data_IF_046512328333
#
_entry.id   IF_046512328333
#
_cell.length_a   1.000
_cell.length_b   1.000
_cell.length_c   1.000
_cell.angle_alpha   90.00
_cell.angle_beta   90.00
_cell.angle_gamma   90.00
#
_symmetry.space_group_name_H-M   'P 1'
#
loop_
_entity.id
_entity.type
_entity.pdbx_description
1 polymer ?
#
# COMPACT_ATOMS: atom_id res chain seq x y z
N UNK A 1 24.66 0.84 1.32
CA UNK A 1 23.75 1.26 1.79
C UNK A 1 22.34 1.48 1.58
N UNK A 2 21.69 1.83 0.46
CA UNK A 2 20.32 1.83 0.10
C UNK A 2 20.26 0.05 -0.45
N UNK A 3 21.14 0.20 -1.60
CA UNK A 3 21.10 -0.94 -2.34
C UNK A 3 20.46 -2.12 -1.16
N UNK A 4 21.78 -2.31 -0.48
CA UNK A 4 21.58 -3.54 0.46
C UNK A 4 20.42 -3.61 0.86
N UNK A 5 19.68 -2.55 1.80
CA UNK A 5 18.43 -2.42 2.31
C UNK A 5 17.45 -2.93 1.68
N UNK A 6 17.53 -2.45 0.05
CA UNK A 6 16.79 -2.73 -0.92
C UNK A 6 16.38 -4.43 -0.92
N UNK A 7 17.87 -5.33 -0.89
CA UNK A 7 17.90 -6.57 -1.43
C UNK A 7 17.54 -7.47 0.12
N UNK A 8 17.82 -6.99 1.16
CA UNK A 8 17.14 -7.22 2.23
C UNK A 8 15.22 -7.62 1.95
N UNK A 9 15.48 -6.14 1.63
CA UNK A 9 13.73 -6.43 1.88
C UNK A 9 13.07 -7.43 0.43
N UNK A 10 13.86 -7.58 -0.52
CA UNK A 10 13.75 -8.35 -1.54
C UNK A 10 13.11 -9.68 -1.32
N UNK A 11 14.83 -10.05 -0.55
CA UNK A 11 14.68 -11.55 -0.32
C UNK A 11 13.69 -12.31 1.03
N UNK A 12 13.14 -10.74 1.57
CA UNK A 12 12.51 -11.06 2.87
C UNK A 12 10.89 -11.79 2.22
N UNK A 13 10.66 -10.66 1.26
CA UNK A 13 9.25 -10.60 0.46
C UNK A 13 9.25 -11.74 -0.32
N UNK A 14 10.21 -12.03 -0.97
CA UNK A 14 10.58 -13.59 -1.11
C UNK A 14 10.19 -14.63 -0.97
N UNK A 15 10.11 -14.77 0.38
CA UNK A 15 10.38 -15.76 1.71
C UNK A 15 8.88 -15.68 1.99
N UNK A 16 8.34 -14.83 1.93
CA UNK A 16 7.12 -14.53 2.12
C UNK A 16 5.88 -15.09 1.44
N UNK A 17 6.16 -14.59 0.20
CA UNK A 17 5.75 -15.11 -1.08
C UNK A 17 5.54 -16.61 -1.07
N UNK A 18 7.13 -17.42 -0.71
CA UNK A 18 6.77 -18.61 -0.95
C UNK A 18 6.19 -19.39 0.75
N UNK A 19 6.59 -18.59 1.34
CA UNK A 19 5.81 -19.23 2.51
C UNK A 19 3.68 -19.10 2.53
N UNK A 20 3.51 -18.42 1.61
CA UNK A 20 2.05 -18.55 1.04
C UNK A 20 1.38 -16.98 1.47
N UNK A 21 1.85 -15.79 2.34
CA UNK A 21 1.85 -15.04 2.88
C UNK A 21 0.96 -13.83 2.22
N UNK A 22 1.08 -14.23 0.67
CA UNK A 22 -0.04 -12.91 0.05
C UNK A 22 -1.53 -13.64 -0.10
N UNK A 23 -1.69 -14.57 -0.06
CA UNK A 23 -2.81 -15.30 -0.16
C UNK A 23 -4.22 -15.10 0.56
N UNK A 24 -3.78 -14.43 1.84
CA UNK A 24 -4.80 -13.65 2.53
C UNK A 24 -5.01 -12.55 2.68
N UNK A 25 -4.19 -11.40 1.83
CA UNK A 25 -4.19 -10.57 2.48
C UNK A 25 -5.33 -9.79 1.69
N UNK A 26 -6.08 -10.10 0.75
CA UNK A 26 -6.96 -9.45 0.10
C UNK A 26 -8.39 -9.33 0.74
N UNK A 27 -8.72 -10.77 1.42
CA UNK A 27 -9.38 -10.94 2.42
C UNK A 27 -9.29 -10.09 3.68
N UNK A 28 -8.37 -10.02 4.26
CA UNK A 28 -8.02 -9.37 5.64
C UNK A 28 -7.54 -7.77 5.46
N UNK A 29 -7.63 -7.22 4.19
CA UNK A 29 -7.10 -5.54 3.70
C UNK A 29 -8.56 -5.07 2.83
N UNK A 30 -9.27 -6.49 2.66
CA UNK A 30 -10.76 -5.64 1.74
C UNK A 30 -11.82 -4.45 2.58
N UNK A 31 -11.62 -5.03 3.91
CA UNK A 31 -13.00 -4.45 4.58
C UNK A 31 -12.29 -2.68 5.01
N UNK A 32 -10.90 -2.72 4.79
CA UNK A 32 -10.39 -0.88 5.13
C UNK A 32 -10.35 -0.33 3.77
N UNK A 33 -10.13 -1.28 2.29
CA UNK A 33 -9.34 -0.63 1.28
C UNK A 33 -10.97 -0.31 0.57
N UNK A 34 -11.67 -0.83 0.50
CA UNK A 34 -13.18 -1.15 -0.09
C UNK A 34 -13.42 0.94 0.01
N UNK A 35 -14.05 1.28 1.47
CA UNK A 35 -14.08 2.75 1.80
C UNK A 35 -12.99 3.59 1.12
N UNK A 36 -11.95 3.22 1.02
CA UNK A 36 -10.89 4.45 0.35
C UNK A 36 -11.04 3.98 -0.97
N UNK A 37 -11.48 3.48 -2.25
CA UNK A 37 -11.72 2.83 -3.14
C UNK A 37 -12.70 4.08 -3.59
N UNK A 38 -14.25 4.02 -2.44
CA UNK A 38 -15.33 4.57 -2.64
C UNK A 38 -14.97 6.13 -2.20
N UNK A 39 -13.51 6.87 -1.57
CA UNK A 39 -12.96 8.20 -1.56
C UNK A 39 -12.77 8.29 -2.90
N UNK A 40 -11.91 7.63 -3.21
CA UNK A 40 -10.91 7.59 -4.73
C UNK A 40 -12.09 8.12 -6.14
N UNK A 41 -13.18 7.70 -5.94
CA UNK A 41 -13.67 7.90 -7.04
C UNK A 41 -13.09 7.62 -8.61
N UNK A 42 -12.93 6.80 -8.60
CA UNK A 42 -12.25 6.03 -9.84
C UNK A 42 -13.22 6.18 -11.17
N UNK A 43 -12.93 6.83 -12.04
CA UNK A 43 -13.25 6.20 -13.20
C UNK A 43 -13.17 5.34 -14.02
N UNK A 44 -13.76 5.43 -15.19
CA UNK A 44 -13.76 3.64 -15.61
C UNK A 44 -12.51 4.02 -16.43
N UNK A 45 -11.55 4.95 -16.81
CA UNK A 45 -10.19 5.55 -17.75
C UNK A 45 -9.17 5.49 -17.16
N UNK A 46 -8.74 5.57 -15.75
CA UNK A 46 -7.98 5.98 -14.76
C UNK A 46 -6.89 5.37 -15.19
N UNK A 47 -5.72 5.59 -15.25
CA UNK A 47 -4.31 4.76 -15.20
C UNK A 47 -3.64 5.09 -14.06
N UNK A 48 -3.68 3.68 -13.36
CA UNK A 48 -3.44 3.54 -11.79
C UNK A 48 -2.27 2.75 -11.59
N UNK A 49 -1.68 3.37 -10.34
CA UNK A 49 -0.41 2.34 -10.15
C UNK A 49 -0.77 1.66 -8.68
N UNK A 50 -0.22 0.70 -8.29
CA UNK A 50 -0.25 0.29 -7.14
C UNK A 50 1.16 -0.21 -6.71
N UNK A 51 1.62 0.53 -6.09
CA UNK A 51 2.83 0.63 -4.92
C UNK A 51 3.10 -0.08 -4.26
N UNK A 52 3.97 -1.55 -3.98
CA UNK A 52 3.73 -2.16 -3.32
C UNK A 52 2.61 -3.45 -3.62
N UNK A 53 2.29 -3.91 -4.31
CA UNK A 53 1.15 -4.69 -4.84
C UNK A 53 1.29 -6.11 -4.53
N UNK A 54 2.31 -6.57 -4.18
CA UNK A 54 2.67 -8.28 -3.64
C UNK A 54 2.07 -8.92 -4.65
N UNK A 55 1.39 -10.27 -4.77
CA UNK A 55 0.16 -10.97 -5.15
C UNK A 55 -0.47 -10.48 -6.34
N UNK A 56 -1.36 -9.03 -6.31
CA UNK A 56 -1.35 -8.29 -7.58
C UNK A 56 -2.85 -8.29 -7.20
N UNK A 57 -3.75 -8.75 -5.64
CA UNK A 57 -5.10 -8.93 -5.43
C UNK A 57 -5.58 -7.18 -5.57
N UNK A 58 -4.82 -6.16 -4.77
CA UNK A 58 -5.30 -4.94 -5.40
C UNK A 58 -5.62 -4.17 -7.20
N UNK A 59 -4.29 -4.84 -8.07
CA UNK A 59 -4.37 -4.48 -8.90
C UNK A 59 -5.77 -5.27 -9.67
N UNK A 60 -6.07 -6.31 -9.38
CA UNK A 60 -7.10 -6.89 -9.83
C UNK A 60 -8.47 -6.14 -9.71
N UNK A 61 -8.73 -5.87 -8.42
CA UNK A 61 -9.63 -4.97 -8.02
C UNK A 61 -9.75 -3.41 -8.38
N UNK A 62 -8.71 -2.89 -8.75
CA UNK A 62 -8.84 -1.81 -9.51
C UNK A 62 -8.81 -1.86 -11.28
N UNK A 63 -8.27 -3.14 -11.87
CA UNK A 63 -8.91 -3.48 -13.11
C UNK A 63 -10.46 -3.25 -13.25
N UNK A 64 -11.03 -3.84 -12.67
CA UNK A 64 -12.39 -3.91 -12.32
C UNK A 64 -13.11 -2.56 -12.54
N UNK A 65 -12.81 -1.52 -11.53
CA UNK A 65 -13.33 -0.70 -11.16
C UNK A 65 -12.20 0.47 -12.10
N UNK A 66 -11.75 0.37 -13.12
CA UNK A 66 -11.36 1.11 -14.17
C UNK A 66 -10.84 0.02 -15.39
N UNK A 67 -12.31 -0.61 -16.02
CA UNK A 67 -12.38 -1.61 -17.35
C UNK A 67 -11.58 -0.73 -18.27
N UNK A 68 -11.93 0.13 -18.66
CA UNK A 68 -11.25 0.94 -19.79
C UNK A 68 -9.91 1.36 -19.78
N UNK A 69 -9.28 1.74 -18.41
CA UNK A 69 -8.05 2.21 -17.68
C UNK A 69 -7.29 1.24 -18.01
N UNK A 70 -5.93 1.45 -17.13
CA UNK A 70 -4.65 0.55 -16.73
C UNK A 70 -4.44 0.46 -15.69
N UNK A 71 -4.09 -0.51 -15.07
CA UNK A 71 -3.57 -0.79 -13.72
C UNK A 71 -1.81 -1.01 -14.21
N UNK A 72 -1.02 -0.74 -13.47
CA UNK A 72 0.27 -1.38 -13.13
C UNK A 72 1.15 -1.55 -11.84
N UNK A 73 1.00 -2.58 -11.53
CA UNK A 73 1.68 -3.28 -9.81
C UNK A 73 2.94 -2.99 -9.95
N UNK A 74 3.60 -2.54 -9.22
CA UNK A 74 5.34 -2.81 -9.10
C UNK A 74 5.28 -3.81 -7.42
N UNK A 75 5.86 -4.42 -7.47
CA UNK A 75 7.14 -4.70 -6.17
C UNK A 75 8.41 -4.79 -6.15
N UNK A 76 9.02 -5.14 -5.32
CA UNK A 76 10.20 -5.34 -4.93
C UNK A 76 10.89 -7.02 -5.28
N UNK A 77 9.68 -7.67 -4.74
CA UNK A 77 9.96 -8.95 -4.83
C UNK A 77 9.21 -9.59 -6.17
N UNK A 78 10.89 -10.25 -6.81
CA UNK A 78 10.30 -10.73 -8.32
C UNK A 78 9.11 -12.38 -8.31
N UNK A 79 9.30 -12.64 -7.01
CA UNK A 79 8.34 -13.86 -6.54
C UNK A 79 7.06 -13.21 -6.40
N UNK A 80 6.79 -12.32 -5.85
CA UNK A 80 4.85 -11.61 -5.87
C UNK A 80 5.15 -10.95 -7.16
N UNK A 81 5.92 -10.61 -7.92
CA UNK A 81 5.29 -10.27 -9.03
C UNK A 81 5.20 -11.28 -9.88
N UNK A 82 5.46 -12.60 -10.27
CA UNK A 82 5.52 -13.85 -10.66
C UNK A 82 4.08 -14.52 -10.37
N UNK A 83 3.86 -14.78 -9.19
CA UNK A 83 2.59 -14.76 -8.43
C UNK A 83 1.56 -13.98 -9.49
N UNK A 84 1.77 -12.76 -8.98
CA UNK A 84 0.60 -11.92 -9.43
C UNK A 84 0.47 -11.78 -10.69
N UNK A 85 1.51 -12.22 -11.82
CA UNK A 85 1.17 -12.50 -13.20
C UNK A 85 0.29 -13.58 -13.76
N UNK A 86 0.24 -14.51 -12.69
CA UNK A 86 -0.24 -16.19 -12.77
C UNK A 86 -1.60 -15.88 -11.85
N UNK A 87 -1.82 -14.93 -11.10
CA UNK A 87 -3.50 -15.04 -10.34
C UNK A 87 -4.03 -13.90 -11.46
N UNK A 88 -3.41 -13.08 -12.17
CA UNK A 88 -4.04 -12.13 -12.96
C UNK A 88 -4.16 -12.84 -14.52
N UNK A 89 -4.17 -13.65 -14.87
CA UNK A 89 -4.79 -14.35 -15.83
C UNK A 89 -6.02 -14.13 -16.27
N UNK A 90 -6.16 -13.16 -17.73
CA UNK A 90 -7.54 -12.89 -17.95
C UNK A 90 -7.98 -11.21 -17.75
N UNK A 91 -6.83 -10.91 -17.00
CA UNK A 91 -7.04 -9.21 -16.64
C UNK A 91 -6.11 -8.71 -17.62
N UNK A 92 -6.85 -8.20 -18.93
CA UNK A 92 -6.39 -7.68 -19.63
C UNK A 92 -5.23 -6.01 -19.75
N UNK A 93 -5.90 -5.41 -18.78
CA UNK A 93 -5.57 -4.30 -18.25
C UNK A 93 -4.95 -3.97 -17.23
N UNK A 94 -4.18 -4.88 -16.84
CA UNK A 94 -3.20 -5.47 -15.67
C UNK A 94 -1.86 -5.75 -16.03
N UNK A 95 -0.84 -5.16 -15.86
CA UNK A 95 0.50 -5.08 -16.10
C UNK A 95 1.40 -5.09 -14.77
N UNK A 96 2.23 -5.90 -14.66
CA UNK A 96 3.10 -6.01 -13.64
C UNK A 96 4.71 -5.97 -13.94
N UNK A 97 5.70 -5.11 -13.02
CA UNK A 97 7.00 -4.91 -12.99
C UNK A 97 7.67 -5.26 -11.56
N UNK A 98 8.67 -5.77 -11.45
CA UNK A 98 9.87 -5.61 -10.67
C UNK A 98 10.26 -4.58 -10.49
N UNK A 99 10.52 -3.80 -9.07
CA UNK A 99 10.53 -2.22 -8.67
C UNK A 99 10.68 -2.11 -7.35
N UNK A 100 10.99 -1.22 -7.04
CA UNK A 100 11.07 -0.49 -5.71
C UNK A 100 10.41 0.54 -6.04
N UNK A 101 9.37 1.41 -4.51
CA UNK A 101 9.17 2.95 -5.07
C UNK A 101 10.56 4.05 -4.91
N UNK A 102 11.53 3.62 -4.65
CA UNK A 102 12.77 4.40 -4.80
C UNK A 102 13.12 4.92 -6.28
N UNK A 103 12.49 3.62 -7.06
CA UNK A 103 13.20 4.29 -8.56
C UNK A 103 11.81 3.45 -9.47
N UNK A 104 10.74 4.43 -9.71
CA UNK A 104 9.39 3.44 -10.09
C UNK A 104 9.83 3.28 -12.04
N UNK A 105 9.72 2.04 -12.03
CA UNK A 105 10.47 1.94 -13.26
C UNK A 105 9.01 2.35 -14.63
N UNK A 106 8.89 3.89 -14.49
CA UNK A 106 8.06 4.19 -15.41
C UNK A 106 8.56 5.89 -15.65
N UNK A 107 8.14 6.01 -17.20
CA UNK A 107 7.76 7.05 -16.98
C UNK A 107 7.31 8.31 -16.34
N UNK A 108 8.04 10.10 -16.27
CA UNK A 108 6.88 10.49 -15.57
C UNK A 108 5.68 11.64 -16.32
N UNK A 109 5.13 11.19 -15.36
CA UNK A 109 3.36 12.06 -15.50
C UNK A 109 2.75 10.86 -16.49
N UNK A 110 2.38 9.35 -16.15
CA UNK A 110 1.89 8.34 -16.63
C UNK A 110 0.21 8.23 -15.74
N UNK A 111 0.52 8.05 -14.43
CA UNK A 111 -0.53 7.62 -14.00
C UNK A 111 -1.42 8.94 -13.29
N UNK A 112 -2.78 8.66 -13.44
CA UNK A 112 -3.93 9.74 -12.60
C UNK A 112 -4.24 9.26 -11.19
N UNK A 113 -3.82 8.29 -10.69
CA UNK A 113 -3.72 7.97 -9.31
C UNK A 113 -2.86 6.55 -8.86
N UNK A 114 -1.96 6.62 -7.77
CA UNK A 114 -1.17 6.16 -7.43
C UNK A 114 -1.87 5.61 -5.87
N UNK A 115 -1.74 4.48 -5.90
CA UNK A 115 -2.01 3.90 -4.57
C UNK A 115 -1.15 2.86 -3.54
N UNK A 116 -0.78 2.68 -2.52
CA UNK A 116 -0.09 2.17 -1.70
C UNK A 116 -1.08 1.66 -0.11
N UNK A 117 -1.18 -0.21 -0.28
CA UNK A 117 -1.87 -0.69 0.87
C UNK A 117 -0.67 -1.93 1.21
N UNK A 118 -0.57 -1.08 2.82
CA UNK A 118 0.30 -2.46 3.49
C UNK A 118 1.21 -2.37 3.14
N UNK A 119 1.79 -1.28 2.93
CA UNK A 119 3.64 -1.62 2.32
C UNK A 119 4.37 -0.31 2.38
N UNK A 120 3.79 1.35 2.39
CA UNK A 120 4.63 2.19 2.68
C UNK A 120 5.59 2.08 3.68
N UNK A 121 5.41 1.51 5.17
CA UNK A 121 5.81 1.45 6.20
C UNK A 121 7.44 0.44 6.07
N UNK A 122 7.50 0.32 5.08
CA UNK A 122 8.49 -1.05 5.00
C UNK A 122 9.30 -0.27 3.96
N UNK A 123 9.03 1.04 3.64
CA UNK A 123 10.20 1.83 2.06
C UNK A 123 11.19 1.99 2.93
N UNK A 124 12.61 2.03 2.23
CA UNK A 124 13.33 2.68 3.40
C UNK A 124 13.71 4.41 3.13
N UNK A 125 13.16 4.59 2.40
CA UNK A 125 13.20 6.23 1.99
C UNK A 125 11.72 6.70 2.19
N UNK A 126 10.59 6.57 2.98
CA UNK A 126 9.48 7.17 2.32
C UNK A 126 9.34 8.45 1.87
N UNK A 127 10.28 9.44 2.08
CA UNK A 127 10.29 11.02 1.69
C UNK A 127 10.76 11.20 -0.23
N UNK A 128 11.60 10.09 -0.40
CA UNK A 128 11.69 9.25 -1.80
C UNK A 128 10.64 8.51 -2.29
N UNK A 129 10.57 7.60 -1.90
CA UNK A 129 9.27 7.07 -2.22
C UNK A 129 8.31 7.65 -2.79
N UNK A 130 7.66 8.68 -2.00
CA UNK A 130 6.92 9.63 -2.46
C UNK A 130 6.77 10.83 -3.32
N UNK A 131 8.02 11.26 -3.29
CA UNK A 131 8.63 11.85 -4.56
C UNK A 131 8.80 11.14 -5.97
N UNK A 132 9.09 9.82 -5.94
CA UNK A 132 9.01 8.97 -7.27
C UNK A 132 7.64 8.90 -7.43
N UNK A 133 6.38 8.66 -6.53
CA UNK A 133 5.32 8.48 -6.86
C UNK A 133 4.73 10.12 -7.23
N UNK A 134 5.01 10.97 -6.94
CA UNK A 134 4.89 12.01 -7.59
C UNK A 134 5.18 12.22 -8.82
N UNK A 135 6.61 12.25 -9.41
CA UNK A 135 7.15 12.09 -10.73
C UNK A 135 6.34 11.00 -11.92
N UNK A 136 5.99 10.02 -11.49
CA UNK A 136 5.15 9.18 -11.99
C UNK A 136 3.53 9.65 -12.53
N UNK A 137 3.02 10.66 -11.57
CA UNK A 137 1.89 11.10 -10.95
C UNK A 137 1.48 12.04 -12.76
N UNK A 138 0.89 12.03 -13.27
CA UNK A 138 -0.06 13.39 -14.45
C UNK A 138 0.11 14.54 -12.77
N UNK A 139 0.04 15.46 -13.64
CA UNK A 139 -0.32 16.97 -12.72
C UNK A 139 -1.84 16.80 -12.48
N UNK A 140 -2.21 17.28 -11.68
CA UNK A 140 -3.92 17.07 -11.00
C UNK A 140 -3.81 15.40 -10.43
N UNK A 141 -3.18 14.71 -10.45
CA UNK A 141 -3.52 13.20 -10.24
C UNK A 141 -2.85 12.78 -8.57
N UNK A 142 -3.09 11.77 -8.06
CA UNK A 142 -3.42 11.45 -6.78
C UNK A 142 -2.55 10.13 -5.98
N UNK A 143 -1.80 10.44 -4.55
CA UNK A 143 -1.29 9.20 -3.87
C UNK A 143 -2.36 8.82 -2.92
N UNK A 144 -2.40 7.86 -2.90
CA UNK A 144 -3.31 7.00 -1.62
C UNK A 144 -2.08 6.32 -0.58
N UNK A 145 -2.29 6.27 0.58
CA UNK A 145 -1.42 5.61 1.12
C UNK A 145 -2.20 5.00 2.38
N UNK A 146 -2.62 3.17 2.39
CA UNK A 146 -3.37 3.06 3.69
C UNK A 146 -2.72 2.06 4.43
N UNK A 147 -2.27 2.29 5.83
CA UNK A 147 -1.50 1.59 6.50
C UNK A 147 -2.27 1.29 7.93
N UNK A 148 -2.14 -0.16 8.55
CA UNK A 148 -2.30 -0.50 10.13
C UNK A 148 -1.19 -0.10 11.05
N UNK A 149 0.16 -0.28 10.58
CA UNK A 149 1.41 0.26 10.81
C UNK A 149 1.54 1.57 11.10
N UNK A 150 1.26 2.49 12.41
CA UNK A 150 1.30 3.67 12.42
C UNK A 150 1.22 4.28 13.57
N UNK A 151 2.01 4.99 14.43
CA UNK A 151 2.47 5.60 15.64
C UNK A 151 0.87 5.80 16.32
N UNK A 152 0.00 6.62 16.25
CA UNK A 152 -1.42 7.29 16.85
C UNK A 152 -2.29 6.04 17.24
N UNK A 153 -1.76 4.47 16.10
CA UNK A 153 -2.48 3.44 17.10
C UNK A 153 -1.90 2.78 17.88
N UNK A 154 -1.77 3.02 18.76
CA UNK A 154 -1.07 2.13 19.69
C UNK A 154 -1.29 0.76 20.03
N UNK A 155 -1.99 0.13 19.28
CA UNK A 155 -2.35 -1.57 19.20
C UNK A 155 -1.77 -1.79 18.64
N UNK A 156 -0.70 -1.11 17.24
CA UNK A 156 0.00 -2.05 16.14
C UNK A 156 1.51 -1.80 17.00
N UNK A 157 2.16 -1.50 17.52
CA UNK A 157 3.12 -1.07 17.97
C UNK A 157 4.44 -2.51 18.54
N UNK A 158 3.38 -3.11 18.83
CA UNK A 158 4.00 -4.25 19.15
C UNK A 158 4.71 -5.28 17.97
N UNK A 159 4.00 -4.90 17.10
CA UNK A 159 4.29 -5.68 15.81
C UNK A 159 5.90 -5.29 14.93
N UNK A 160 6.26 -4.21 15.58
CA UNK A 160 7.79 -4.08 15.48
C UNK A 160 8.92 -4.68 15.76
N UNK A 161 8.67 -6.00 16.96
CA UNK A 161 9.23 -6.89 17.31
C UNK A 161 8.73 -7.84 16.44
N UNK A 162 7.80 -8.12 16.32
CA UNK A 162 7.47 -9.62 15.22
C UNK A 162 7.87 -9.12 13.85
N UNK A 163 8.12 -8.08 13.32
CA UNK A 163 8.67 -7.89 11.88
C UNK A 163 10.27 -7.96 11.73
N UNK A 164 10.56 -9.05 10.80
CA UNK A 164 11.64 -9.58 10.16
C UNK A 164 12.92 -8.66 9.61
N UNK A 165 12.18 -7.46 8.86
CA UNK A 165 12.43 -6.26 8.43
C UNK A 165 12.25 -4.93 9.47
N UNK A 166 13.28 -3.96 8.69
CA UNK A 166 13.09 -2.77 9.56
C UNK A 166 11.54 -2.12 8.93
N UNK A 167 10.36 -1.56 10.01
CA UNK A 167 9.42 -0.78 9.79
C UNK A 167 9.10 0.37 10.58
N UNK A 168 8.54 1.56 9.34
CA UNK A 168 8.75 2.89 10.16
C UNK A 168 7.07 2.82 10.73
N UNK A 169 7.50 3.23 12.00
CA UNK A 169 6.61 3.80 12.90
C UNK A 169 6.26 5.41 13.06
N UNK A 170 5.34 6.01 12.55
CA UNK A 170 5.02 7.25 11.93
C UNK A 170 4.13 7.72 12.22
N UNK A 171 3.98 9.06 12.48
CA UNK A 171 2.24 9.37 12.90
C UNK A 171 1.42 9.61 11.72
N UNK A 172 0.39 9.96 12.13
CA UNK A 172 -0.52 10.91 10.87
C UNK A 172 0.22 12.01 9.86
N UNK A 173 0.73 12.85 11.17
CA UNK A 173 0.86 14.23 10.89
C UNK A 173 2.54 14.30 10.02
N UNK A 174 3.62 13.11 10.59
CA UNK A 174 4.54 12.80 10.14
C UNK A 174 3.97 12.15 8.51
N UNK A 175 3.53 11.17 8.34
CA UNK A 175 3.34 11.11 7.12
C UNK A 175 2.58 12.18 5.70
N UNK A 176 1.43 12.71 6.74
CA UNK A 176 1.43 14.34 6.29
C UNK A 176 2.41 14.85 5.71
N UNK A 177 3.59 15.09 6.41
CA UNK A 177 4.53 16.42 6.46
C UNK A 177 5.03 15.31 5.15
N UNK A 178 5.68 14.18 5.37
CA UNK A 178 6.53 13.73 3.78
C UNK A 178 5.85 13.99 2.63
N UNK A 179 4.47 14.03 2.70
CA UNK A 179 3.48 14.15 1.50
C UNK A 179 3.93 15.54 0.84
N UNK A 180 3.93 16.59 2.00
CA UNK A 180 3.85 18.22 1.63
C UNK A 180 5.42 18.21 0.99
N UNK A 181 6.56 17.43 1.87
CA UNK A 181 8.24 17.60 1.46
C UNK A 181 8.09 16.80 -0.29
N UNK A 182 7.37 15.64 -0.79
CA UNK A 182 7.37 15.43 -1.65
C UNK A 182 6.81 16.01 -2.96
N UNK A 183 6.17 17.27 -2.47
CA UNK A 183 5.28 18.06 -3.78
C UNK A 183 3.77 18.03 -3.84
N UNK A 184 2.88 17.00 -3.02
CA UNK A 184 1.61 17.32 -3.15
C UNK A 184 1.10 17.98 -1.72
N UNK A 185 0.22 18.77 -2.84
CA UNK A 185 -0.94 19.85 -2.20
C UNK A 185 -2.10 18.90 -1.88
N UNK A 186 -2.79 19.67 -0.89
CA UNK A 186 -4.46 19.47 -0.68
C UNK A 186 -4.38 17.78 0.28
N UNK A 187 -3.27 17.70 1.20
CA UNK A 187 -2.57 16.59 1.87
C UNK A 187 -3.61 16.33 3.21
N UNK A 188 -4.56 15.20 2.95
CA UNK A 188 -5.09 14.70 4.17
C UNK A 188 -5.04 13.86 4.73
N UNK A 189 -5.58 13.47 6.22
CA UNK A 189 -5.49 12.09 6.80
C UNK A 189 -7.10 11.88 7.33
N UNK A 190 -6.96 10.55 7.06
CA UNK A 190 -8.67 10.23 8.15
C UNK A 190 -8.06 8.16 8.53
N UNK A 191 -9.18 8.02 9.30
CA UNK A 191 -8.54 7.05 9.75
C UNK A 191 -10.26 6.09 9.30
N UNK A 192 -10.03 4.62 9.03
CA UNK A 192 -10.81 4.03 8.61
C UNK A 192 -10.80 2.55 9.03
N UNK A 193 -12.25 2.75 9.81
CA UNK A 193 -12.16 1.42 10.85
C UNK A 193 -12.32 0.34 10.00
N UNK A 194 -11.49 -0.96 10.63
CA UNK A 194 -11.88 -2.33 9.85
C UNK A 194 -13.47 -2.99 10.96
N UNK A 195 -14.36 -2.68 9.88
CA UNK A 195 -15.96 -3.02 10.27
C UNK A 195 -15.84 -5.21 10.70
N UNK A 196 -14.88 -5.51 10.54
CA UNK A 196 -14.73 -7.00 10.35
C UNK A 196 -15.30 -7.57 11.59
N UNK A 197 -16.28 -8.58 11.85
CA UNK A 197 -16.31 -9.06 13.58
C UNK A 197 -15.33 -9.54 13.97
N UNK A 198 -15.27 -8.94 15.81
CA UNK A 198 -13.97 -9.85 16.08
C UNK A 198 -14.27 -10.69 16.76
N UNK A 199 -13.69 -11.99 17.03
CA UNK A 199 -14.08 -13.23 17.27
C UNK A 199 -14.09 -12.94 18.75
N UNK A 200 -14.61 -14.39 19.44
CA UNK A 200 -14.64 -14.29 21.08
C UNK A 200 -13.22 -13.80 21.52
N UNK A 201 -12.55 -15.23 20.80
CA UNK A 201 -10.92 -15.61 21.18
C UNK A 201 -9.90 -14.95 20.19
N UNK A 202 -8.92 -14.99 20.57
CA UNK A 202 -7.71 -14.53 19.28
C UNK A 202 -6.55 -15.37 20.10
N UNK A 203 -6.18 -16.50 19.15
CA UNK A 203 -4.80 -16.99 19.43
C UNK A 203 -3.48 -16.74 18.41
N UNK A 204 -4.02 -15.56 17.99
CA UNK A 204 -3.06 -14.81 16.89
C UNK A 204 -1.44 -14.46 17.69
N UNK A 205 -0.53 -13.80 16.67
CA UNK A 205 0.78 -13.73 17.31
C UNK A 205 0.82 -11.75 16.86
N UNK A 206 -0.18 -11.10 16.40
CA UNK A 206 -0.79 -9.60 16.40
C UNK A 206 -1.17 -8.94 17.67
N UNK A 207 -1.81 -9.58 18.39
CA UNK A 207 -2.49 -9.19 19.40
C UNK A 207 -2.14 -10.04 20.77
N UNK A 208 -2.54 -9.25 21.98
CA UNK A 208 -2.39 -10.32 23.10
C UNK A 208 -3.83 -10.67 23.38
N UNK A 209 -5.04 -10.68 22.68
CA UNK A 209 -6.39 -10.83 23.09
C UNK A 209 -7.25 -10.11 22.18
N UNK A 210 -8.61 -10.88 22.30
CA UNK A 210 -9.60 -10.37 21.41
C UNK A 210 -9.78 -8.97 21.24
N UNK A 211 -9.72 -8.09 22.64
CA UNK A 211 -10.13 -6.93 22.98
C UNK A 211 -9.21 -5.82 22.49
N UNK A 212 -8.11 -6.81 22.79
CA UNK A 212 -7.21 -5.73 21.72
C UNK A 212 -6.88 -5.61 20.28
N UNK A 213 -7.53 -6.46 19.81
CA UNK A 213 -7.96 -6.77 18.08
C UNK A 213 -9.27 -6.13 17.66
N UNK A 214 -9.97 -5.78 18.47
CA UNK A 214 -11.39 -5.05 18.74
C UNK A 214 -11.06 -3.46 18.56
N UNK A 215 -10.24 -3.01 19.63
CA UNK A 215 -9.30 -1.76 19.78
C UNK A 215 -8.61 -1.19 18.53
N UNK A 216 -7.86 -2.22 18.40
CA UNK A 216 -7.48 -1.95 17.01
C UNK A 216 -8.12 -1.73 15.75
N UNK A 217 -9.15 -2.39 15.83
CA UNK A 217 -10.15 -2.21 14.11
C UNK A 217 -11.09 -0.91 14.51
N UNK A 218 -10.96 -0.74 15.32
CA UNK A 218 -11.90 0.91 16.21
C UNK A 218 -11.28 1.84 15.82
N UNK A 219 -9.96 1.65 16.24
CA UNK A 219 -8.94 2.75 15.50
C UNK A 219 -8.51 2.82 14.44
N UNK A 220 -8.71 1.73 13.46
CA UNK A 220 -8.66 1.54 12.07
C UNK A 220 -7.38 2.16 11.59
N UNK A 221 -7.26 2.16 10.47
CA UNK A 221 -6.07 1.82 9.25
C UNK A 221 -5.97 3.74 9.18
N UNK A 222 -4.81 3.94 9.30
CA UNK A 222 -4.46 5.92 8.73
C UNK A 222 -4.58 5.53 7.18
N UNK A 223 -5.30 6.37 6.62
CA UNK A 223 -5.47 6.91 5.03
C UNK A 223 -4.79 7.83 5.20
N UNK A 224 -3.70 8.18 4.03
CA UNK A 224 -3.02 9.66 3.85
C UNK A 224 -3.13 9.46 2.26
N UNK A 225 -3.68 10.12 1.91
CA UNK A 225 -3.76 11.18 0.45
C UNK A 225 -3.46 12.48 0.23
N UNK A 226 -2.88 12.94 -0.74
CA UNK A 226 -2.44 13.98 -1.34
C UNK A 226 -2.43 14.31 -2.90
N UNK A 227 -2.94 15.64 -3.66
CA UNK A 227 -2.88 15.72 -5.21
C UNK A 227 -1.45 16.48 -5.59
N UNK A 228 -1.04 15.85 -6.38
CA UNK A 228 0.11 16.21 -7.62
C UNK A 228 -0.40 17.64 -7.79
N UNK A 229 0.24 19.01 -7.69
CA UNK A 229 0.21 20.55 -8.16
C UNK A 229 -0.24 20.55 -10.25
N UNK A 230 -0.82 21.33 -10.39
CA UNK A 230 -1.45 21.28 -11.99
C UNK A 230 -0.36 22.51 -12.54
N UNK A 231 1.07 22.57 -12.40
CA UNK A 231 1.78 23.49 -12.77
C UNK A 231 2.74 23.18 -13.97
#
# INVERSE_FOLDING_TARGET
>A
MPHQMLEELRQEFNRWAEAGRGEGMERDHLPIVEPMLDMMDLRPDETLLDAGCGTGWLCRLLAQRAPQGRVVGIDVSDEMIRRAREASTGFDNVTFAVGGVDSIPAEAAIFTRAVSVESAYYWPRPAHGLQEINRVLRPGGSAWVLINYYRDNPYCHQWGAVYTIPAQLLSADEWATLFKQAGFGDVKHCRVPDPTPTPDSYTGRWFRNAEELRRFREEGALLVYGTKAVF
#
